data_IF_466260126091
#
_entry.id   IF_466260126091
#
_cell.length_a   1.000
_cell.length_b   1.000
_cell.length_c   1.000
_cell.angle_alpha   90.00
_cell.angle_beta   90.00
_cell.angle_gamma   90.00
#
_symmetry.space_group_name_H-M   'P 1'
#
loop_
_entity.id
_entity.type
_entity.pdbx_description
1 polymer ?
#
# COMPACT_ATOMS: atom_id res chain seq x y z
N UNK A 1 -10.98 -9.59 -18.32
CA UNK A 1 -11.21 -8.12 -17.85
C UNK A 1 -9.91 -6.89 -17.80
N UNK A 2 -9.17 -7.46 -17.90
CA UNK A 2 -7.89 -6.36 -17.61
C UNK A 2 -7.41 -5.84 -18.86
N UNK A 3 -8.15 -6.19 -20.27
CA UNK A 3 -8.12 -5.19 -21.42
C UNK A 3 -8.99 -4.29 -21.71
N UNK A 4 -9.85 -4.02 -20.66
CA UNK A 4 -11.19 -3.20 -20.72
C UNK A 4 -10.73 -1.48 -20.63
N UNK A 5 -10.04 -1.96 -18.96
CA UNK A 5 -9.88 -0.30 -18.29
C UNK A 5 -8.60 0.54 -19.15
N UNK A 6 -7.63 0.20 -19.89
CA UNK A 6 -7.28 1.39 -20.38
C UNK A 6 -7.63 1.66 -21.23
N UNK A 7 -7.96 1.01 -22.22
CA UNK A 7 -9.19 1.11 -23.54
C UNK A 7 -10.23 2.23 -23.04
N UNK A 8 -10.68 2.41 -22.31
CA UNK A 8 -11.70 3.35 -21.73
C UNK A 8 -10.93 4.51 -21.39
N UNK A 9 -9.46 4.14 -20.42
CA UNK A 9 -9.18 5.86 -19.89
C UNK A 9 -8.54 6.53 -21.19
N UNK A 10 -7.71 5.77 -22.49
CA UNK A 10 -7.76 6.45 -23.81
C UNK A 10 -9.28 7.36 -24.54
N UNK A 11 -10.06 6.51 -24.46
CA UNK A 11 -11.39 7.12 -25.09
C UNK A 11 -11.48 7.79 -24.12
N UNK A 12 -11.51 8.02 -22.61
CA UNK A 12 -11.93 9.61 -21.81
C UNK A 12 -10.79 10.45 -22.11
N UNK A 13 -9.31 10.04 -22.44
CA UNK A 13 -8.34 11.29 -22.92
C UNK A 13 -9.10 11.73 -24.61
N UNK A 14 -9.20 10.61 -25.16
CA UNK A 14 -10.00 11.37 -26.48
C UNK A 14 -11.47 11.87 -27.01
N UNK A 15 -12.10 12.00 -25.80
CA UNK A 15 -13.76 12.48 -25.47
C UNK A 15 -13.70 14.11 -24.92
N UNK A 16 -12.45 14.12 -24.15
CA UNK A 16 -11.77 15.10 -23.29
C UNK A 16 -11.31 16.00 -24.55
N UNK A 17 -11.80 16.21 -25.65
CA UNK A 17 -10.72 17.31 -26.95
C UNK A 17 -10.03 18.33 -26.43
N UNK A 18 -9.95 18.81 -25.19
CA UNK A 18 -9.42 19.97 -24.81
C UNK A 18 -7.80 20.16 -24.24
N UNK A 19 -7.43 18.81 -23.79
CA UNK A 19 -6.24 18.69 -23.02
C UNK A 19 -5.03 18.25 -23.97
N UNK A 20 -3.83 19.20 -23.60
CA UNK A 20 -2.63 18.84 -24.71
C UNK A 20 -2.18 17.43 -24.38
N UNK A 21 -1.42 16.46 -25.55
CA UNK A 21 -0.95 15.32 -24.64
C UNK A 21 0.42 15.68 -24.58
N UNK A 22 0.75 15.32 -23.42
CA UNK A 22 1.77 15.02 -22.41
C UNK A 22 3.17 15.51 -23.27
N UNK A 23 3.60 15.25 -24.20
CA UNK A 23 4.56 15.51 -24.88
C UNK A 23 4.36 16.73 -26.21
N UNK A 24 4.29 17.59 -25.74
CA UNK A 24 4.44 18.96 -26.50
C UNK A 24 3.81 18.92 -27.71
N UNK A 25 3.41 17.58 -28.76
CA UNK A 25 3.58 17.30 -29.94
C UNK A 25 2.19 18.77 -30.28
N UNK A 26 3.04 19.62 -30.75
CA UNK A 26 2.35 20.93 -31.61
C UNK A 26 1.49 20.25 -33.11
N UNK A 27 0.27 20.27 -33.50
CA UNK A 27 -0.74 19.67 -33.99
C UNK A 27 -0.54 20.37 -35.24
N UNK A 28 0.36 20.58 -36.10
CA UNK A 28 0.85 20.81 -37.65
C UNK A 28 -0.53 20.22 -38.19
N UNK A 29 -1.52 21.45 -38.65
CA UNK A 29 -2.33 21.12 -39.55
C UNK A 29 -2.21 20.89 -40.70
N UNK A 30 -0.91 20.38 -41.13
CA UNK A 30 -0.62 19.85 -42.19
C UNK A 30 -0.26 18.68 -42.33
N UNK A 31 -0.72 17.99 -41.52
CA UNK A 31 -0.67 16.13 -41.96
C UNK A 31 -2.12 15.65 -42.19
N UNK A 32 -2.03 14.95 -43.48
CA UNK A 32 -2.91 13.84 -43.77
C UNK A 32 -3.76 13.41 -42.97
N UNK A 33 -5.09 13.21 -43.38
CA UNK A 33 -5.92 12.15 -42.36
C UNK A 33 -5.25 10.78 -41.94
N UNK A 34 -4.54 10.26 -43.04
CA UNK A 34 -3.68 9.21 -42.66
C UNK A 34 -2.65 9.14 -41.72
N UNK A 35 -2.02 10.11 -41.51
CA UNK A 35 -1.30 10.05 -40.54
C UNK A 35 -1.27 10.50 -39.37
N UNK A 36 -2.75 10.99 -39.23
CA UNK A 36 -3.59 11.20 -37.85
C UNK A 36 -3.88 10.02 -37.04
N UNK A 37 -4.38 9.14 -38.11
CA UNK A 37 -5.16 7.54 -37.67
C UNK A 37 -4.12 6.85 -36.77
N UNK A 38 -2.53 7.38 -37.64
CA UNK A 38 -1.81 5.84 -37.20
C UNK A 38 -0.64 6.92 -35.95
N UNK A 39 -1.02 8.30 -35.76
CA UNK A 39 -0.39 8.89 -34.59
C UNK A 39 -1.27 8.72 -33.20
N UNK A 40 -3.01 8.30 -33.78
CA UNK A 40 -3.79 7.95 -32.72
C UNK A 40 -3.85 6.56 -32.53
N UNK A 41 -2.93 5.69 -32.99
CA UNK A 41 -3.06 4.33 -32.82
C UNK A 41 -1.41 4.22 -31.99
N UNK A 42 -0.40 4.53 -32.40
CA UNK A 42 0.39 5.25 -31.30
C UNK A 42 0.38 5.70 -30.37
N UNK A 43 0.03 6.76 -30.24
CA UNK A 43 -0.64 6.99 -28.86
C UNK A 43 -1.36 6.33 -27.47
N UNK A 44 -2.65 5.45 -28.60
CA UNK A 44 -3.17 4.44 -27.57
C UNK A 44 -2.15 3.27 -27.06
N UNK A 45 -1.36 2.59 -27.81
CA UNK A 45 -0.31 1.62 -28.22
C UNK A 45 0.70 1.56 -26.93
N UNK A 46 1.17 3.36 -26.97
CA UNK A 46 1.88 3.77 -25.84
C UNK A 46 1.58 3.77 -24.53
N UNK A 47 0.43 4.12 -24.25
CA UNK A 47 -0.57 4.38 -23.03
C UNK A 47 -0.97 3.22 -22.44
N UNK A 48 -1.11 2.31 -23.45
CA UNK A 48 -1.35 1.17 -23.45
C UNK A 48 -0.30 0.29 -22.48
N UNK A 49 0.99 -0.02 -23.28
CA UNK A 49 2.32 -0.33 -22.68
C UNK A 49 2.31 0.63 -21.59
N UNK A 50 2.50 2.03 -21.58
CA UNK A 50 2.87 2.40 -19.85
C UNK A 50 2.02 1.93 -18.78
N UNK A 51 0.58 1.85 -19.18
CA UNK A 51 -0.50 1.31 -18.25
C UNK A 51 0.06 -0.14 -17.58
N UNK A 52 0.33 -1.03 -18.66
CA UNK A 52 0.79 -2.34 -18.35
C UNK A 52 2.32 -2.45 -17.56
N UNK A 53 3.06 -1.90 -17.94
CA UNK A 53 4.30 -1.58 -17.44
C UNK A 53 4.01 -1.31 -16.04
N UNK A 54 3.28 0.12 -15.53
CA UNK A 54 2.88 0.32 -14.58
C UNK A 54 2.30 -0.61 -13.58
N UNK A 55 1.31 -0.92 -14.15
CA UNK A 55 0.39 -2.10 -13.11
C UNK A 55 1.31 -2.88 -13.04
N UNK A 56 2.22 -3.90 -13.87
CA UNK A 56 2.80 -4.90 -13.20
C UNK A 56 4.18 -4.40 -13.01
N UNK A 57 4.60 -3.51 -12.73
CA UNK A 57 5.94 -3.00 -12.00
C UNK A 57 4.96 -2.73 -10.55
N UNK A 58 3.74 -2.47 -10.17
CA UNK A 58 2.98 -1.84 -9.06
C UNK A 58 3.24 -3.12 -8.53
N UNK A 59 2.00 -4.31 -8.97
CA UNK A 59 2.13 -5.78 -8.76
C UNK A 59 3.71 -6.87 -8.08
N UNK A 60 4.49 -6.23 -8.86
CA UNK A 60 5.75 -7.20 -8.91
C UNK A 60 5.67 -6.35 -7.17
N UNK A 61 6.24 -5.20 -7.34
CA UNK A 61 6.42 -4.94 -6.24
C UNK A 61 5.55 -4.90 -4.68
N UNK A 62 4.62 -4.86 -4.86
CA UNK A 62 3.65 -5.04 -4.15
C UNK A 62 3.84 -6.85 -3.37
N UNK A 63 4.12 -7.95 -4.60
CA UNK A 63 4.08 -9.67 -4.86
C UNK A 63 5.37 -9.62 -3.93
N UNK A 64 6.48 -8.87 -3.83
CA UNK A 64 7.97 -8.86 -3.41
C UNK A 64 7.76 -8.33 -1.58
N UNK A 65 6.67 -7.11 -1.57
CA UNK A 65 6.85 -6.11 0.01
C UNK A 65 5.87 -7.33 0.62
N UNK A 66 5.01 -8.04 0.36
CA UNK A 66 3.97 -9.04 1.15
C UNK A 66 5.11 -10.18 0.90
N UNK A 67 5.73 -11.06 0.39
CA UNK A 67 6.90 -12.34 0.56
C UNK A 67 7.37 -12.05 1.56
N UNK A 68 8.17 -10.66 1.52
CA UNK A 68 9.30 -10.22 2.60
C UNK A 68 8.55 -10.29 3.58
N UNK A 69 7.35 -9.46 3.89
CA UNK A 69 6.79 -8.94 5.32
C UNK A 69 6.16 -10.49 5.85
N UNK A 70 5.59 -11.13 5.05
CA UNK A 70 5.48 -12.99 5.29
C UNK A 70 6.46 -13.54 6.16
N UNK A 71 7.42 -13.40 5.40
CA UNK A 71 8.96 -14.21 5.43
C UNK A 71 9.41 -14.21 6.77
N UNK A 72 9.75 -12.41 7.09
CA UNK A 72 10.03 -11.67 8.52
C UNK A 72 8.58 -12.40 9.79
N UNK A 73 7.53 -12.28 9.75
CA UNK A 73 6.37 -12.87 10.63
C UNK A 73 6.56 -14.17 10.69
N UNK A 74 6.88 -15.07 9.48
CA UNK A 74 6.87 -16.19 9.51
C UNK A 74 8.10 -17.11 10.41
N UNK A 75 9.25 -16.23 10.05
CA UNK A 75 10.15 -16.40 10.82
C UNK A 75 10.28 -15.85 12.85
N UNK A 76 9.69 -14.49 12.83
CA UNK A 76 9.50 -14.30 14.12
C UNK A 76 9.06 -15.37 15.12
N UNK A 77 7.86 -15.85 14.48
CA UNK A 77 6.53 -16.24 15.13
C UNK A 77 7.55 -17.97 15.60
N UNK A 78 8.70 -18.37 14.37
CA UNK A 78 9.02 -20.04 14.68
C UNK A 78 10.14 -19.84 15.69
N UNK A 79 10.99 -17.99 16.47
CA UNK A 79 11.63 -17.89 17.07
C UNK A 79 10.58 -18.00 18.57
N UNK A 80 9.73 -17.58 18.61
CA UNK A 80 8.60 -17.33 19.49
C UNK A 80 8.20 -18.69 20.00
N UNK A 81 7.74 -19.42 19.03
CA UNK A 81 7.51 -20.88 19.14
C UNK A 81 8.16 -21.98 19.63
N UNK A 82 9.63 -21.47 19.32
CA UNK A 82 10.64 -22.72 19.53
C UNK A 82 11.06 -22.73 21.25
N UNK A 83 10.42 -21.82 22.39
CA UNK A 83 10.41 -21.92 23.18
C UNK A 83 10.70 -23.18 24.40
N UNK A 84 11.73 -23.94 24.06
CA UNK A 84 12.17 -24.95 24.90
C UNK A 84 13.19 -24.20 25.58
N UNK A 85 13.69 -24.82 26.38
CA UNK A 85 14.91 -24.36 27.74
C UNK A 85 16.05 -23.99 26.80
N UNK A 86 16.47 -23.14 25.59
CA UNK A 86 17.54 -22.74 24.57
C UNK A 86 18.34 -23.23 25.12
N UNK A 87 19.20 -23.99 25.23
CA UNK A 87 20.88 -24.53 25.33
C UNK A 87 21.63 -23.24 25.18
N UNK A 88 22.25 -22.86 25.18
CA UNK A 88 23.36 -21.35 25.34
C UNK A 88 23.88 -21.92 23.57
N UNK A 89 24.13 -22.69 23.21
CA UNK A 89 24.53 -22.63 21.72
C UNK A 89 23.24 -22.37 21.31
N UNK A 90 22.34 -22.91 21.48
CA UNK A 90 21.23 -22.25 20.10
C UNK A 90 20.57 -20.86 20.22
N UNK A 91 20.58 -20.61 21.53
CA UNK A 91 20.41 -19.11 21.77
C UNK A 91 21.05 -18.18 20.75
N UNK A 92 22.67 -18.24 20.68
CA UNK A 92 23.68 -17.52 19.94
C UNK A 92 22.86 -17.85 18.38
N UNK A 93 22.74 -18.79 17.88
CA UNK A 93 22.33 -18.63 17.03
C UNK A 93 20.58 -18.12 16.15
N UNK A 94 19.74 -18.50 17.51
CA UNK A 94 18.98 -17.59 17.22
C UNK A 94 18.72 -16.11 17.39
N UNK A 95 19.90 -15.50 18.17
CA UNK A 95 20.20 -14.07 18.08
C UNK A 95 20.61 -13.51 16.41
N UNK A 96 21.35 -14.98 16.18
CA UNK A 96 22.10 -14.41 14.49
C UNK A 96 20.90 -14.16 13.45
N UNK A 97 19.80 -15.39 13.42
CA UNK A 97 18.88 -15.46 12.16
C UNK A 97 18.14 -13.99 12.86
N UNK A 98 17.88 -13.41 14.50
CA UNK A 98 17.15 -12.25 14.37
C UNK A 98 18.09 -10.95 13.96
N UNK A 99 19.37 -10.91 14.33
CA UNK A 99 20.01 -9.67 13.30
C UNK A 99 19.54 -9.90 11.77
N UNK A 100 19.54 -11.18 11.42
CA UNK A 100 19.83 -11.16 10.13
C UNK A 100 18.30 -10.69 9.46
N UNK A 101 17.26 -10.74 10.22
CA UNK A 101 15.51 -10.36 10.12
C UNK A 101 15.94 -8.85 10.28
N UNK A 102 16.75 -8.16 11.22
CA UNK A 102 17.10 -7.18 11.95
C UNK A 102 17.41 -6.09 10.40
N UNK A 103 18.45 -7.02 9.84
CA UNK A 103 18.92 -6.15 8.37
C UNK A 103 18.18 -6.21 7.46
N UNK A 104 17.29 -7.54 6.94
CA UNK A 104 16.40 -7.42 6.05
C UNK A 104 15.42 -6.50 6.20
N UNK A 105 14.46 -6.35 7.33
CA UNK A 105 13.90 -5.32 7.72
C UNK A 105 14.23 -4.22 7.63
N UNK A 106 15.65 -3.51 8.22
CA UNK A 106 16.24 -2.12 7.51
C UNK A 106 16.30 -1.64 5.72
N UNK A 107 16.50 -2.77 5.43
CA UNK A 107 16.37 -2.79 3.73
C UNK A 107 15.04 -2.58 3.38
N UNK A 108 14.25 -3.47 3.72
CA UNK A 108 12.58 -3.37 3.57
C UNK A 108 12.02 -2.08 3.79
N UNK A 109 12.30 -1.52 5.01
CA UNK A 109 12.46 -0.10 5.19
C UNK A 109 12.82 1.02 4.28
N UNK A 110 14.15 0.88 3.80
CA UNK A 110 15.62 2.00 3.27
C UNK A 110 14.29 1.72 1.62
N UNK A 111 13.90 0.76 1.51
CA UNK A 111 13.22 0.31 -0.04
C UNK A 111 11.72 1.15 -0.07
N UNK A 112 10.88 0.93 0.74
CA UNK A 112 9.78 1.63 1.34
C UNK A 112 9.81 3.04 1.50
N UNK A 113 10.87 3.54 2.33
CA UNK A 113 10.58 4.92 2.91
C UNK A 113 10.40 5.98 1.65
N UNK A 114 11.88 5.50 0.88
CA UNK A 114 12.00 6.68 -0.48
C UNK A 114 11.00 6.76 -1.13
N UNK A 115 10.77 6.31 -2.36
CA UNK A 115 10.01 5.77 -3.16
C UNK A 115 8.53 4.67 -3.13
N UNK A 116 8.53 3.69 -2.26
CA UNK A 116 7.49 2.77 -2.79
C UNK A 116 6.20 3.07 -2.01
N UNK A 117 6.33 3.93 -0.86
CA UNK A 117 5.67 3.92 0.40
C UNK A 117 4.66 5.26 -0.27
N UNK A 118 5.32 6.30 -0.16
CA UNK A 118 4.37 7.34 -0.64
C UNK A 118 3.46 7.22 -1.87
N UNK A 119 4.18 6.53 -3.05
CA UNK A 119 3.66 6.10 -4.04
C UNK A 119 2.30 5.19 -3.96
N UNK A 120 2.79 3.79 -3.14
CA UNK A 120 1.67 2.84 -2.95
C UNK A 120 0.29 4.02 -1.86
N UNK A 121 0.79 4.49 -0.91
CA UNK A 121 -0.31 5.85 0.04
C UNK A 121 -1.32 5.91 -1.12
N UNK A 122 -0.52 7.07 -1.92
CA UNK A 122 -1.41 8.12 -3.00
C UNK A 122 -1.81 7.08 -3.83
N UNK A 123 -1.51 6.03 -4.46
CA UNK A 123 -2.60 5.57 -5.15
C UNK A 123 -3.37 4.32 -4.50
N UNK A 124 -3.69 4.37 -3.29
CA UNK A 124 -4.55 3.41 -2.39
C UNK A 124 -6.03 4.56 -2.25
N UNK A 125 -4.99 5.78 -1.32
CA UNK A 125 -5.84 6.91 -1.32
C UNK A 125 -6.86 7.41 -2.62
N UNK A 126 -6.12 7.79 -3.29
CA UNK A 126 -7.05 8.16 -4.89
C UNK A 126 -7.62 6.90 -5.33
N UNK A 127 -7.57 5.74 -5.79
CA UNK A 127 -8.32 4.63 -5.98
C UNK A 127 -9.38 4.44 -5.06
N UNK A 128 -9.19 4.68 -3.85
CA UNK A 128 -10.17 4.72 -2.81
C UNK A 128 -11.47 5.94 -3.06
N UNK A 129 -10.50 7.23 -2.96
CA UNK A 129 -11.39 8.51 -3.17
C UNK A 129 -12.63 8.14 -4.40
N UNK A 130 -11.71 7.72 -5.35
CA UNK A 130 -12.62 7.89 -6.84
C UNK A 130 -13.06 6.58 -6.79
N UNK A 131 -13.30 5.33 -6.29
CA UNK A 131 -13.75 4.18 -5.78
C UNK A 131 -14.67 4.01 -5.73
N UNK A 132 -15.10 5.06 -4.45
CA UNK A 132 -15.92 5.41 -3.33
C UNK A 132 -16.83 6.64 -4.41
N UNK A 133 -16.54 7.64 -4.71
CA UNK A 133 -17.25 8.29 -4.79
C UNK A 133 -18.07 8.20 -6.36
N UNK A 134 -17.87 7.06 -7.23
CA UNK A 134 -18.07 6.59 -8.26
C UNK A 134 -19.10 5.77 -7.95
N UNK A 135 -19.39 4.84 -6.77
CA UNK A 135 -19.62 3.71 -6.57
C UNK A 135 -21.24 4.70 -5.75
N UNK A 136 -20.58 5.67 -5.33
CA UNK A 136 -22.02 6.91 -4.88
C UNK A 136 -22.72 7.24 -6.16
N UNK A 137 -22.31 7.44 -7.03
CA UNK A 137 -22.66 8.42 -7.96
C UNK A 137 -23.24 7.86 -8.88
N UNK A 138 -23.20 6.23 -8.84
CA UNK A 138 -23.61 5.23 -9.56
C UNK A 138 -24.94 4.35 -9.46
N UNK A 139 -24.80 4.81 -8.07
CA UNK A 139 -25.99 4.04 -6.97
C UNK A 139 -26.90 2.70 -7.42
N UNK A 140 -28.21 3.68 -8.19
CA UNK A 140 -29.15 2.87 -8.44
C UNK A 140 -28.31 2.08 -9.75
N UNK A 141 -27.72 2.58 -11.21
CA UNK A 141 -26.98 1.70 -12.34
C UNK A 141 -26.04 1.08 -12.02
N UNK A 142 -25.23 0.64 -10.78
CA UNK A 142 -24.51 0.14 -10.55
C UNK A 142 -24.65 -1.29 -11.22
N UNK A 143 -25.88 -2.16 -11.29
CA UNK A 143 -25.96 -3.23 -11.55
C UNK A 143 -26.31 -3.60 -13.30
N UNK A 144 -26.93 -1.85 -13.64
CA UNK A 144 -26.64 -2.21 -15.15
C UNK A 144 -25.68 -2.58 -15.94
N UNK A 145 -24.91 -2.48 -15.89
CA UNK A 145 -23.43 -2.73 -16.18
C UNK A 145 -22.31 -3.72 -15.23
N UNK A 146 -21.70 -4.83 -15.70
CA UNK A 146 -20.85 -5.19 -15.30
C UNK A 146 -19.77 -4.71 -15.07
N UNK A 147 -19.21 -3.70 -15.76
CA UNK A 147 -17.84 -2.92 -15.41
C UNK A 147 -18.07 -2.09 -14.27
N UNK A 148 -19.34 -1.50 -14.05
CA UNK A 148 -19.79 -0.33 -13.12
C UNK A 148 -19.08 -1.33 -11.77
N UNK A 149 -19.45 -2.78 -11.58
CA UNK A 149 -19.11 -3.51 -10.07
C UNK A 149 -17.62 -3.63 -10.41
N UNK A 150 -16.82 -3.02 -10.65
CA UNK A 150 -15.26 -3.11 -10.57
C UNK A 150 -14.85 -1.59 -9.89
N UNK A 151 -15.39 -0.66 -9.24
CA UNK A 151 -15.47 0.25 -8.82
C UNK A 151 -15.32 -0.01 -7.14
N UNK A 152 -16.66 -0.33 -6.97
CA UNK A 152 -16.95 -1.03 -5.42
C UNK A 152 -15.68 -2.27 -5.17
N UNK A 153 -15.36 -3.13 -6.13
CA UNK A 153 -14.41 -4.27 -5.82
C UNK A 153 -12.80 -3.57 -5.90
N UNK A 154 -12.45 -2.68 -6.80
CA UNK A 154 -11.20 -1.82 -6.72
C UNK A 154 -10.88 -1.26 -5.35
N UNK A 155 -12.23 -0.59 -4.70
CA UNK A 155 -12.36 0.08 -3.44
C UNK A 155 -12.03 -0.79 -2.39
N UNK A 156 -12.73 -2.28 -2.37
CA UNK A 156 -12.89 -3.02 -1.10
C UNK A 156 -11.27 -3.40 -1.49
N UNK A 157 -10.70 -3.97 -2.27
CA UNK A 157 -9.31 -4.14 -2.49
C UNK A 157 -8.15 -3.16 -1.77
N UNK A 158 -8.25 -2.42 -2.18
CA UNK A 158 -7.34 -0.94 -2.07
C UNK A 158 -7.50 -0.93 -0.69
N UNK A 159 -9.17 -0.92 0.30
CA UNK A 159 -8.99 -1.00 1.79
C UNK A 159 -8.74 -1.81 2.61
N UNK A 160 -9.43 -3.43 2.03
CA UNK A 160 -8.45 -4.62 2.08
C UNK A 160 -7.02 -4.53 2.30
N UNK A 161 -6.38 -4.05 1.45
CA UNK A 161 -4.61 -4.31 1.53
C UNK A 161 -4.37 -2.98 2.61
N UNK A 162 -4.99 -2.04 2.36
CA UNK A 162 -4.21 -1.20 3.31
C UNK A 162 -4.39 -1.74 5.22
N UNK A 163 -5.65 -2.55 5.42
CA UNK A 163 -5.79 -2.83 6.84
C UNK A 163 -4.93 -4.05 7.02
N UNK A 164 -4.69 -5.18 5.90
CA UNK A 164 -3.59 -6.50 5.99
C UNK A 164 -1.85 -5.91 6.04
N UNK A 165 -2.01 -4.52 5.41
CA UNK A 165 -0.86 -4.17 5.18
C UNK A 165 0.09 -3.74 7.19
N UNK A 166 -1.31 -2.53 7.22
CA UNK A 166 -1.08 -1.81 8.66
C UNK A 166 -0.72 -3.18 9.87
N UNK A 167 -1.69 -4.29 9.88
CA UNK A 167 -1.62 -5.60 10.50
C UNK A 167 -0.77 -6.26 10.42
N UNK A 168 -0.11 -5.99 9.58
CA UNK A 168 1.20 -6.60 9.10
C UNK A 168 2.68 -6.29 9.84
N UNK A 169 2.74 -4.74 10.04
CA UNK A 169 3.28 -3.40 10.36
C UNK A 169 3.40 -3.58 11.96
N UNK A 170 1.83 -3.97 12.46
CA UNK A 170 1.72 -4.00 13.96
C UNK A 170 2.36 -5.44 14.53
N UNK A 171 2.14 -5.87 13.73
CA UNK A 171 2.33 -7.60 14.43
C UNK A 171 3.88 -8.00 14.24
N UNK A 172 4.22 -7.36 13.45
CA UNK A 172 5.98 -7.44 13.11
C UNK A 172 6.65 -6.44 14.33
N UNK A 173 6.00 -5.74 14.92
CA UNK A 173 6.63 -4.80 15.90
C UNK A 173 6.22 -5.62 17.59
N UNK A 174 5.08 -6.47 17.53
CA UNK A 174 4.48 -6.78 18.79
C UNK A 174 5.23 -8.21 19.10
N UNK A 175 5.21 -8.71 17.96
CA UNK A 175 6.09 -10.10 17.95
C UNK A 175 7.49 -10.18 17.95
N UNK A 176 8.55 -9.03 17.50
CA UNK A 176 9.98 -8.70 17.56
C UNK A 176 9.91 -8.17 18.75
N UNK A 177 9.32 -7.47 19.57
CA UNK A 177 9.37 -7.15 21.17
C UNK A 177 9.62 -8.71 22.02
N UNK A 178 8.32 -8.98 22.08
CA UNK A 178 8.24 -10.29 22.15
C UNK A 178 9.43 -11.38 22.22
N UNK A 179 10.03 -11.63 21.06
CA UNK A 179 10.81 -12.14 20.94
C UNK A 179 12.06 -11.56 22.29
N UNK A 180 12.24 -10.25 21.65
CA UNK A 180 13.05 -9.50 22.84
C UNK A 180 13.37 -9.38 24.51
N UNK A 181 11.93 -9.38 24.98
CA UNK A 181 11.78 -9.77 26.19
C UNK A 181 12.01 -11.10 26.24
N UNK A 182 11.70 -12.20 25.58
CA UNK A 182 11.62 -13.90 25.85
C UNK A 182 13.15 -13.81 25.78
N UNK A 183 14.32 -13.37 25.13
CA UNK A 183 15.92 -13.64 24.90
C UNK A 183 16.19 -12.45 26.43
N UNK A 184 16.09 -11.75 26.60
CA UNK A 184 16.66 -11.05 28.04
C UNK A 184 15.73 -12.22 29.08
N UNK A 185 15.02 -12.88 29.18
CA UNK A 185 13.79 -13.70 30.35
C UNK A 185 14.94 -15.37 30.28
N UNK A 186 15.49 -15.43 28.83
CA UNK A 186 16.16 -16.95 28.63
C UNK A 186 17.76 -16.50 29.35
N UNK A 187 18.33 -15.52 29.13
CA UNK A 187 19.69 -15.01 29.29
C UNK A 187 19.57 -14.72 30.86
N UNK A 188 18.45 -14.60 31.67
CA UNK A 188 18.70 -14.67 33.23
C UNK A 188 18.27 -15.62 33.35
N UNK A 189 17.88 -16.84 33.44
CA UNK A 189 17.45 -18.09 33.68
C UNK A 189 18.47 -18.94 33.49
N UNK A 190 19.42 -18.82 32.34
CA UNK A 190 20.65 -19.60 31.79
C UNK A 190 21.64 -19.29 32.67
N UNK A 191 21.75 -18.10 33.14
CA UNK A 191 22.93 -17.60 34.25
C UNK A 191 23.10 -18.08 35.33
N UNK A 192 21.70 -18.59 35.98
CA UNK A 192 21.55 -18.77 37.44
C UNK A 192 22.53 -18.74 38.66
N UNK A 193 21.95 -18.00 39.31
CA UNK A 193 22.99 -17.87 41.08
C UNK A 193 24.23 -17.57 40.83
N UNK A 194 24.82 -17.11 39.23
CA UNK A 194 26.24 -16.42 39.43
C UNK A 194 26.14 -15.06 39.53
N UNK A 195 27.11 -14.37 39.68
CA UNK A 195 27.42 -12.76 40.03
C UNK A 195 26.61 -11.90 39.39
N UNK A 196 25.26 -11.08 40.34
CA UNK A 196 24.59 -9.94 39.73
C UNK A 196 25.01 -9.07 38.20
N UNK A 197 25.59 -9.11 38.42
CA UNK A 197 26.47 -8.22 37.59
C UNK A 197 26.90 -8.62 36.31
N UNK A 198 27.21 -10.38 35.93
CA UNK A 198 27.55 -10.60 34.65
C UNK A 198 25.72 -10.84 33.75
N UNK A 199 24.48 -10.86 34.91
CA UNK A 199 23.70 -11.22 34.29
C UNK A 199 23.21 -9.37 33.71
N UNK A 200 23.14 -8.46 34.65
CA UNK A 200 23.05 -7.11 33.94
C UNK A 200 23.72 -6.90 32.64
N UNK A 201 24.77 -7.44 32.37
CA UNK A 201 26.06 -7.28 31.45
C UNK A 201 25.14 -8.41 30.29
N UNK A 202 24.95 -9.39 30.45
CA UNK A 202 23.94 -10.05 29.34
C UNK A 202 22.71 -9.18 28.72
N UNK A 203 22.36 -8.95 29.63
CA UNK A 203 21.01 -8.19 29.69
C UNK A 203 21.09 -6.80 28.97
N UNK A 204 21.99 -6.00 29.42
CA UNK A 204 22.86 -5.00 28.85
C UNK A 204 23.23 -5.04 27.42
N UNK A 205 23.90 -5.75 26.96
CA UNK A 205 24.69 -6.76 25.67
C UNK A 205 23.05 -6.85 24.55
N UNK A 206 22.21 -8.09 25.51
CA UNK A 206 21.29 -8.28 24.59
C UNK A 206 20.12 -7.21 24.06
N UNK A 207 20.20 -6.13 25.24
CA UNK A 207 19.11 -5.26 24.77
C UNK A 207 19.88 -3.83 23.51
N UNK A 208 21.14 -3.95 23.79
CA UNK A 208 21.73 -3.28 22.93
C UNK A 208 22.02 -3.87 21.43
N UNK A 209 22.00 -5.48 21.66
CA UNK A 209 21.63 -5.32 20.06
C UNK A 209 20.69 -6.36 19.34
N UNK A 210 19.52 -6.20 20.20
CA UNK A 210 18.39 -6.91 19.77
C UNK A 210 17.51 -5.56 19.92
N UNK A 211 17.46 -4.84 19.20
CA UNK A 211 16.52 -3.50 19.39
C UNK A 211 14.82 -4.21 18.21
N UNK A 212 13.70 -3.97 19.17
CA UNK A 212 12.31 -4.63 18.66
C UNK A 212 12.39 -3.55 17.22
N UNK A 213 12.03 -4.55 16.04
CA UNK A 213 11.75 -4.42 14.64
C UNK A 213 11.03 -3.64 14.38
N UNK A 214 10.41 -2.49 13.66
CA UNK A 214 9.93 -1.31 13.87
C UNK A 214 9.91 -0.70 12.15
N UNK A 215 8.51 -1.10 11.67
CA UNK A 215 8.23 -0.77 10.11
C UNK A 215 8.08 0.61 10.21
N UNK A 216 9.26 1.35 9.45
CA UNK A 216 8.88 2.85 9.37
C UNK A 216 7.99 3.49 8.24
N UNK A 217 7.22 4.82 8.38
CA UNK A 217 6.71 5.44 7.03
C UNK A 217 7.60 6.89 7.25
N UNK A 218 8.10 6.96 6.24
CA UNK A 218 8.77 8.22 6.09
C UNK A 218 9.71 8.57 7.49
N UNK A 219 9.27 9.48 8.40
CA UNK A 219 10.11 9.85 9.89
C UNK A 219 8.98 9.32 10.69
N UNK A 220 7.78 8.44 10.27
CA UNK A 220 6.46 8.15 11.75
C UNK A 220 6.77 6.65 11.46
N UNK A 221 6.15 6.30 12.39
CA UNK A 221 6.02 4.87 12.65
C UNK A 221 4.82 4.05 12.49
N UNK A 222 4.11 3.08 11.22
CA UNK A 222 3.22 2.95 11.30
C UNK A 222 2.43 1.90 12.38
N UNK A 223 1.88 2.92 13.29
CA UNK A 223 0.94 1.96 14.19
C UNK A 223 -0.45 1.38 13.58
N UNK A 224 -1.02 0.62 14.38
CA UNK A 224 -2.38 -0.16 13.97
C UNK A 224 -3.17 0.78 13.63
N UNK A 225 -3.33 1.79 14.38
CA UNK A 225 -4.51 2.71 13.59
C UNK A 225 -3.93 3.75 12.33
N UNK A 226 -2.96 3.22 11.78
CA UNK A 226 -2.66 4.52 10.49
C UNK A 226 -3.51 3.76 8.99
N UNK A 227 -4.14 2.99 9.04
CA UNK A 227 -5.02 2.00 7.79
C UNK A 227 -6.68 3.31 8.58
N UNK A 228 -6.73 3.14 9.18
CA UNK A 228 -7.99 3.72 10.00
C UNK A 228 -7.76 5.42 9.63
N UNK A 229 -6.93 5.57 10.06
CA UNK A 229 -6.78 7.21 9.53
C UNK A 229 -6.82 7.77 8.02
N UNK A 230 -5.58 6.86 7.33
CA UNK A 230 -5.83 6.53 5.99
C UNK A 230 -7.81 6.44 5.46
N UNK A 231 -8.32 5.82 5.88
CA UNK A 231 -9.28 5.41 5.47
C UNK A 231 -10.45 6.65 5.81
N UNK A 232 -10.54 7.19 7.02
CA UNK A 232 -10.93 8.38 7.62
C UNK A 232 -10.63 9.61 6.64
N UNK A 233 -9.35 9.86 6.39
CA UNK A 233 -9.46 10.88 5.52
C UNK A 233 -9.44 10.31 3.74
N UNK A 234 -9.77 8.88 3.43
CA UNK A 234 -10.43 9.16 2.16
C UNK A 234 -11.93 9.33 2.11
N UNK A 235 -12.61 8.81 3.58
CA UNK A 235 -13.88 9.02 3.46
C UNK A 235 -14.49 10.45 3.71
N UNK A 236 -13.69 11.55 3.94
CA UNK A 236 -13.57 12.84 4.64
C UNK A 236 -13.42 13.87 3.22
N UNK A 237 -12.32 13.29 2.13
CA UNK A 237 -12.45 13.47 0.62
C UNK A 237 -13.52 13.17 -0.11
N UNK A 238 -14.08 12.26 0.35
CA UNK A 238 -15.07 11.59 -1.05
C UNK A 238 -16.27 12.26 -0.77
N UNK A 239 -16.65 12.49 0.50
CA UNK A 239 -17.40 13.86 0.92
C UNK A 239 -17.39 14.75 0.16
N UNK A 240 -16.25 15.45 0.58
CA UNK A 240 -16.17 16.85 -0.21
C UNK A 240 -16.36 16.93 -1.87
N UNK A 241 -15.52 15.89 -2.33
CA UNK A 241 -16.13 15.55 -3.70
C UNK A 241 -17.90 15.78 -4.40
N UNK A 242 -18.43 14.89 -3.55
CA UNK A 242 -19.80 14.88 -3.94
C UNK A 242 -20.88 16.17 -3.11
N UNK A 243 -20.36 16.61 -2.24
CA UNK A 243 -20.78 17.99 -1.75
C UNK A 243 -20.38 19.03 -2.75
N UNK A 244 -18.90 18.97 -3.65
CA UNK A 244 -18.45 19.70 -4.58
C UNK A 244 -19.57 19.76 -6.30
N UNK A 245 -20.02 18.58 -6.36
CA UNK A 245 -20.85 18.06 -7.57
C UNK A 245 -22.84 18.93 -7.42
N UNK A 246 -23.11 18.98 -6.67
CA UNK A 246 -24.16 19.21 -6.32
C UNK A 246 -24.66 20.56 -6.36
N UNK A 247 -23.77 22.08 -6.52
CA UNK A 247 -23.95 22.79 -6.84
C UNK A 247 -24.63 23.20 -8.46
N UNK A 248 -25.01 21.87 -9.31
CA UNK A 248 -24.86 22.26 -10.55
C UNK A 248 -26.39 22.06 -11.22
N UNK A 249 -27.33 20.87 -10.59
CA UNK A 249 -28.19 20.08 -11.16
C UNK A 249 -29.78 21.29 -10.55
N UNK A 250 -29.39 22.43 -9.59
CA UNK A 250 -30.81 22.72 -9.02
C UNK A 250 -30.98 23.85 -9.75
N UNK A 251 -30.73 24.33 -11.02
CA UNK A 251 -31.45 25.46 -11.93
C UNK A 251 -32.53 25.53 -12.72
N UNK A 252 -32.92 24.31 -13.15
CA UNK A 252 -33.65 23.87 -14.28
C UNK A 252 -35.11 23.07 -13.90
N UNK A 253 -35.65 23.54 -12.37
CA UNK A 253 -36.87 22.20 -11.88
C UNK A 253 -37.77 23.30 -11.42
N UNK A 254 -37.78 24.46 -12.11
CA UNK A 254 -38.93 25.63 -11.63
C UNK A 254 -39.20 26.11 -12.93
N UNK A 255 -39.41 25.64 -14.21
CA UNK A 255 -39.88 26.64 -15.29
C UNK A 255 -41.47 25.62 -15.75
N UNK A 256 -41.56 24.51 -15.38
CA UNK A 256 -42.91 23.53 -16.06
C UNK A 256 -44.15 23.66 -14.91
N UNK A 257 -44.06 24.84 -14.21
CA UNK A 257 -45.78 24.76 -13.49
C UNK A 257 -46.61 25.49 -13.90
N UNK A 258 -46.85 26.19 -14.93
CA UNK A 258 -47.74 27.69 -15.32
C UNK A 258 -47.91 27.30 -16.77
N UNK A 259 -48.82 26.26 -17.54
CA UNK A 259 -49.06 26.26 -18.65
C UNK A 259 -50.63 24.60 -18.65
#
# INVERSE_FOLDING_TARGET
MRIAAPSVLVLLIFIEGGMKPFLGFEWSDYLSTSSKIGLVFILVAQAWAIFCLAGSVACFMFTVLCNSLHCVVQHLCYIIRSGHPLQRIRLTLTIQIYKQLDILVAQINLCLRKVCLPTLLASIVVSNILGMSLTILLGSRLLDHVGNLFFPLATAFSTMFTIVFGTFAGYVHKSSTKCVIKFQRTCVVNCGNRNKEVENLMRHLVTKSCTPMKIRFGNNFMAISTPLVILGLCAKYTVRLLLMQEPNNGFTASTDRYQ
#
